data_IF_666834043680
#
_entry.id   IF_666834043680
#
_cell.length_a   1.000
_cell.length_b   1.000
_cell.length_c   1.000
_cell.angle_alpha   90.00
_cell.angle_beta   90.00
_cell.angle_gamma   90.00
#
_symmetry.space_group_name_H-M   'P 1'
#
loop_
_entity.id
_entity.type
_entity.pdbx_description
1 polymer ?
#
# COMPACT_ATOMS: atom_id res chain seq x y z
N UNK A 1 -9.06 10.63 -23.79
CA UNK A 1 -8.99 10.71 -22.18
C UNK A 1 -7.50 10.31 -21.44
N UNK A 2 -6.65 10.99 -21.40
CA UNK A 2 -5.72 10.57 -20.77
C UNK A 2 -6.32 10.45 -19.28
N UNK A 3 -5.90 9.06 -18.35
CA UNK A 3 -6.42 9.48 -16.76
C UNK A 3 -4.72 9.62 -16.52
N UNK A 4 -4.29 11.13 -16.36
CA UNK A 4 -3.83 11.26 -15.62
C UNK A 4 -4.06 11.07 -14.09
N UNK A 5 -3.10 10.15 -13.62
CA UNK A 5 -3.03 9.26 -12.50
C UNK A 5 -2.78 10.83 -11.63
N UNK A 6 -3.34 11.49 -10.49
CA UNK A 6 -3.03 12.66 -9.83
C UNK A 6 -1.60 11.80 -9.05
N UNK A 7 -0.83 13.06 -8.93
CA UNK A 7 0.42 12.75 -8.37
C UNK A 7 -0.02 12.54 -6.77
N UNK A 8 0.12 11.20 -6.56
CA UNK A 8 0.46 11.16 -4.92
C UNK A 8 0.62 12.32 -3.79
N UNK A 9 0.12 12.18 -2.44
CA UNK A 9 -0.06 12.81 -1.42
C UNK A 9 1.71 12.01 -1.11
N UNK A 10 2.53 12.39 -2.00
CA UNK A 10 3.80 12.21 -1.31
C UNK A 10 4.38 13.23 0.41
N UNK A 11 3.86 14.40 -0.08
CA UNK A 11 3.69 14.81 1.34
C UNK A 11 2.95 14.34 2.60
N UNK A 12 2.23 14.24 3.29
CA UNK A 12 0.86 13.63 4.00
C UNK A 12 1.63 12.26 4.42
N UNK A 13 1.54 11.20 3.70
CA UNK A 13 1.99 10.05 4.45
C UNK A 13 3.82 9.71 4.50
N UNK A 14 4.41 10.04 3.93
CA UNK A 14 6.20 10.47 4.39
C UNK A 14 6.15 11.00 5.55
N UNK A 15 5.23 12.18 5.62
CA UNK A 15 5.50 13.34 6.67
C UNK A 15 5.56 12.33 7.98
N UNK A 16 4.04 11.85 7.67
CA UNK A 16 3.38 11.26 9.34
C UNK A 16 4.55 10.14 9.64
N UNK A 17 4.82 9.40 8.59
CA UNK A 17 5.96 8.41 8.64
C UNK A 17 7.43 8.82 9.54
N UNK A 18 7.81 10.05 8.46
CA UNK A 18 9.08 10.55 9.22
C UNK A 18 8.85 11.38 10.60
N UNK A 19 7.60 11.67 10.93
CA UNK A 19 7.16 12.39 11.84
C UNK A 19 6.86 11.64 13.04
N UNK A 20 6.59 10.58 13.22
CA UNK A 20 6.88 9.21 14.33
C UNK A 20 7.81 8.47 14.30
N UNK A 21 8.40 8.55 13.19
CA UNK A 21 9.94 7.84 13.44
C UNK A 21 10.84 8.55 13.95
N UNK A 22 11.05 10.43 13.53
CA UNK A 22 11.74 11.19 14.27
C UNK A 22 11.22 10.96 15.90
N UNK A 23 10.62 10.44 16.52
CA UNK A 23 10.27 10.46 18.05
C UNK A 23 10.35 8.97 18.16
N UNK A 24 10.28 7.93 17.72
CA UNK A 24 10.38 6.76 17.73
C UNK A 24 12.17 6.63 18.09
N UNK A 25 12.83 6.82 17.49
CA UNK A 25 14.08 6.76 17.37
C UNK A 25 14.90 8.29 17.82
N UNK A 26 14.16 9.12 18.46
CA UNK A 26 15.26 10.46 18.87
C UNK A 26 14.69 10.71 20.24
N UNK A 27 13.45 9.83 20.89
CA UNK A 27 12.83 9.58 21.89
C UNK A 27 13.45 10.37 23.16
N UNK A 28 14.89 9.48 23.13
CA UNK A 28 15.64 9.98 24.34
C UNK A 28 16.52 11.89 24.46
N UNK A 29 16.79 12.05 22.80
CA UNK A 29 17.26 13.35 22.55
C UNK A 29 16.31 14.24 22.82
N UNK A 30 15.43 14.10 22.07
CA UNK A 30 13.84 15.19 22.66
C UNK A 30 13.43 14.84 23.88
N UNK A 31 13.61 14.27 24.82
CA UNK A 31 13.47 14.31 26.47
C UNK A 31 14.72 15.15 27.11
N UNK A 32 15.85 15.13 26.40
CA UNK A 32 17.20 15.60 27.24
C UNK A 32 17.22 16.91 26.88
N UNK A 33 16.58 17.19 25.44
CA UNK A 33 16.57 18.50 25.04
C UNK A 33 15.69 19.59 25.74
N UNK A 34 14.34 18.43 26.51
CA UNK A 34 13.11 19.28 27.35
C UNK A 34 13.80 19.38 28.31
N UNK A 35 14.48 18.46 29.35
CA UNK A 35 15.21 18.67 30.26
C UNK A 35 16.39 19.68 30.13
N UNK A 36 16.97 20.20 29.13
CA UNK A 36 17.71 21.19 29.12
C UNK A 36 17.01 22.57 29.02
N UNK A 37 15.91 22.39 28.23
CA UNK A 37 14.96 23.98 28.12
C UNK A 37 14.80 24.14 29.49
N UNK A 38 13.94 23.58 30.30
CA UNK A 38 13.48 23.67 31.89
C UNK A 38 14.43 24.21 32.50
N UNK A 39 15.92 24.12 32.47
CA UNK A 39 16.96 24.55 33.52
C UNK A 39 17.31 25.99 32.25
N UNK A 40 17.13 26.05 31.61
CA UNK A 40 18.04 27.27 30.89
C UNK A 40 16.52 28.57 30.48
N UNK A 41 15.46 28.49 30.77
CA UNK A 41 14.55 29.25 30.50
C UNK A 41 14.12 29.98 31.49
N UNK A 42 14.24 31.45 31.83
CA UNK A 42 13.45 32.44 32.43
C UNK A 42 12.34 32.68 32.71
N UNK A 43 11.15 31.66 31.55
CA UNK A 43 10.16 31.99 31.91
C UNK A 43 9.59 30.74 32.73
N UNK A 44 9.16 31.23 34.10
CA UNK A 44 8.50 29.85 34.20
C UNK A 44 7.32 29.40 33.91
N UNK A 45 6.43 29.45 33.03
CA UNK A 45 5.18 28.78 31.71
C UNK A 45 6.49 27.37 31.00
N UNK A 46 6.99 28.00 30.56
CA UNK A 46 7.89 27.16 29.93
C UNK A 46 8.71 26.04 30.12
N UNK A 47 8.88 26.45 31.61
CA UNK A 47 9.76 25.53 32.49
C UNK A 47 9.30 24.41 32.90
N UNK A 48 7.51 24.92 33.18
CA UNK A 48 7.20 23.93 33.65
C UNK A 48 6.42 23.15 32.84
N UNK A 49 5.90 23.19 31.45
CA UNK A 49 5.49 22.83 30.30
C UNK A 49 6.69 21.86 29.93
N UNK A 50 7.83 22.34 29.46
CA UNK A 50 9.00 21.45 29.33
C UNK A 50 9.61 20.14 30.15
N UNK A 51 9.79 20.26 31.55
CA UNK A 51 9.39 19.25 32.12
C UNK A 51 8.38 18.53 32.42
N UNK A 52 7.06 18.96 32.22
CA UNK A 52 5.85 18.49 32.44
C UNK A 52 5.99 16.88 31.42
N UNK A 53 6.38 17.83 30.01
CA UNK A 53 6.45 16.91 28.66
C UNK A 53 7.71 15.94 28.94
N UNK A 54 8.62 15.97 29.41
CA UNK A 54 9.64 14.92 29.34
C UNK A 54 9.12 14.00 30.69
N UNK A 55 8.36 14.43 31.79
CA UNK A 55 8.18 13.76 32.77
C UNK A 55 6.94 12.59 32.29
N UNK A 56 5.94 13.36 31.85
CA UNK A 56 5.10 12.81 31.67
C UNK A 56 4.45 12.42 30.39
N UNK A 57 4.99 12.55 29.26
CA UNK A 57 4.86 12.47 27.86
C UNK A 57 5.69 11.39 27.29
N UNK A 58 6.68 11.79 27.57
CA UNK A 58 8.16 10.97 26.67
C UNK A 58 8.43 10.27 27.55
N UNK A 59 8.40 10.08 28.74
CA UNK A 59 8.76 8.53 30.11
C UNK A 59 7.37 7.53 30.44
N UNK A 60 6.16 8.24 29.32
CA UNK A 60 4.63 7.59 29.22
C UNK A 60 5.59 5.98 28.91
N UNK A 61 5.14 5.00 29.29
CA UNK A 61 5.59 3.34 28.49
C UNK A 61 4.23 3.12 27.92
N UNK A 62 2.79 3.76 27.80
CA UNK A 62 2.04 2.99 27.27
C UNK A 62 2.12 4.18 25.90
N UNK A 63 2.65 5.68 25.93
CA UNK A 63 3.01 6.65 24.96
C UNK A 63 3.66 5.84 23.79
N UNK A 64 4.89 5.28 24.62
CA UNK A 64 6.18 4.64 23.95
C UNK A 64 5.45 3.44 22.97
N UNK A 65 4.90 2.51 23.66
CA UNK A 65 4.55 1.65 23.01
C UNK A 65 3.91 1.75 21.71
N UNK A 66 2.82 2.51 22.14
CA UNK A 66 1.64 2.87 20.97
C UNK A 66 2.52 3.81 19.64
N UNK A 67 3.93 4.20 19.73
CA UNK A 67 4.72 5.13 18.86
C UNK A 67 4.49 3.97 18.21
N UNK A 68 5.25 3.02 19.09
CA UNK A 68 6.24 1.98 18.30
C UNK A 68 5.11 0.81 17.36
N UNK A 69 4.21 0.62 17.92
CA UNK A 69 2.98 -0.28 17.19
C UNK A 69 2.20 0.84 15.82
N UNK A 70 2.05 2.09 16.50
CA UNK A 70 1.89 3.39 15.68
C UNK A 70 3.15 2.71 14.15
N UNK A 71 4.00 2.93 14.57
CA UNK A 71 5.28 3.20 13.52
C UNK A 71 5.16 2.04 12.81
N UNK A 72 4.92 0.67 13.26
CA UNK A 72 5.42 -0.49 12.73
C UNK A 72 4.31 -0.70 11.44
N UNK A 73 2.93 -0.67 11.79
CA UNK A 73 1.43 -0.64 11.11
C UNK A 73 1.77 0.43 9.79
N UNK A 74 1.86 1.85 10.13
CA UNK A 74 2.27 2.59 9.18
C UNK A 74 3.61 2.35 8.16
N UNK A 75 4.20 1.78 8.81
CA UNK A 75 5.88 1.21 7.58
C UNK A 75 5.32 0.21 6.99
N UNK A 76 4.36 -0.80 7.69
CA UNK A 76 3.93 -1.96 6.67
C UNK A 76 3.29 -1.82 5.32
N UNK A 77 2.31 -0.46 5.72
CA UNK A 77 1.07 -0.35 5.12
C UNK A 77 1.78 0.18 4.00
N UNK A 78 2.56 1.07 4.14
CA UNK A 78 3.28 2.46 3.37
C UNK A 78 4.53 1.13 2.38
N UNK A 79 5.20 0.27 2.81
CA UNK A 79 5.54 -0.43 2.28
C UNK A 79 4.84 -1.42 1.14
N UNK A 80 3.60 -1.95 1.72
CA UNK A 80 2.61 -2.93 0.56
C UNK A 80 2.15 -1.21 -0.18
N UNK A 81 1.77 -0.23 -0.20
CA UNK A 81 1.48 0.83 -1.19
C UNK A 81 2.51 1.07 -2.12
N UNK A 82 3.34 1.08 -1.44
CA UNK A 82 5.07 1.63 -2.13
C UNK A 82 5.03 0.46 -3.25
N UNK A 83 5.05 -1.29 -2.98
CA UNK A 83 5.42 -2.23 -3.72
C UNK A 83 4.28 -2.40 -4.66
N UNK A 84 2.90 -2.37 -4.40
CA UNK A 84 1.79 -2.33 -5.48
C UNK A 84 1.51 -1.09 -6.28
N UNK A 85 2.21 0.40 -6.08
CA UNK A 85 2.46 1.17 -6.98
C UNK A 85 3.42 1.38 -7.46
N UNK A 86 4.76 0.44 -7.15
CA UNK A 86 5.83 -0.27 -8.10
C UNK A 86 5.67 0.20 -8.97
N UNK A 87 6.29 0.44 -10.12
CA UNK A 87 6.12 -0.43 -11.40
C UNK A 87 7.30 -1.60 -12.10
N UNK A 88 8.06 -2.00 -10.95
CA UNK A 88 8.88 -3.00 -11.05
C UNK A 88 7.96 -4.32 -10.31
N UNK A 89 7.08 -4.31 -9.72
CA UNK A 89 5.97 -4.79 -9.09
C UNK A 89 4.86 -5.14 -10.24
N UNK A 90 5.59 -5.51 -11.38
CA UNK A 90 4.64 -5.41 -13.03
C UNK A 90 3.81 -6.54 -12.70
N UNK A 91 2.82 -5.71 -13.25
CA UNK A 91 1.41 -6.71 -13.78
C UNK A 91 1.85 -8.27 -14.41
N UNK A 92 2.38 -8.02 -14.72
CA UNK A 92 3.13 -9.25 -15.57
C UNK A 92 3.60 -10.55 -14.28
N UNK A 93 4.55 -10.18 -14.17
CA UNK A 93 5.45 -10.58 -13.04
C UNK A 93 4.48 -11.37 -11.99
N UNK A 94 3.78 -10.35 -11.20
CA UNK A 94 3.34 -10.92 -10.04
C UNK A 94 1.76 -12.46 -10.28
N UNK A 95 1.12 -12.27 -11.71
CA UNK A 95 0.23 -12.84 -12.74
C UNK A 95 1.10 -14.22 -12.51
N UNK A 96 2.21 -13.99 -13.33
CA UNK A 96 3.22 -15.02 -13.55
C UNK A 96 4.06 -16.08 -12.48
N UNK A 97 4.25 -14.99 -11.52
CA UNK A 97 4.65 -16.17 -10.66
C UNK A 97 3.60 -16.76 -9.70
N UNK A 98 2.32 -16.12 -9.56
CA UNK A 98 1.09 -16.74 -8.71
C UNK A 98 0.54 -17.98 -9.83
N UNK A 99 1.18 -17.94 -10.73
CA UNK A 99 1.15 -18.37 -12.09
C UNK A 99 1.99 -20.44 -12.02
N UNK A 100 2.99 -20.00 -11.59
CA UNK A 100 3.91 -20.73 -11.53
C UNK A 100 3.82 -21.59 -9.89
N UNK A 101 3.46 -21.12 -8.93
CA UNK A 101 2.79 -21.60 -7.91
C UNK A 101 2.44 -22.54 -8.19
N UNK A 102 0.92 -22.10 -8.54
CA UNK A 102 -0.04 -22.51 -8.71
C UNK A 102 0.13 -24.45 -9.77
N UNK A 103 1.21 -23.88 -10.83
CA UNK A 103 1.51 -25.27 -11.42
C UNK A 103 2.15 -26.16 -11.17
N UNK A 104 3.46 -25.53 -10.16
CA UNK A 104 3.80 -26.68 -9.04
C UNK A 104 2.84 -27.35 -8.53
N UNK A 105 1.81 -26.62 -7.19
CA UNK A 105 1.11 -27.11 -6.61
C UNK A 105 -0.12 -28.18 -7.37
N UNK A 106 -0.36 -27.77 -8.50
CA UNK A 106 -1.09 -28.49 -9.77
C UNK A 106 -1.03 -30.06 -9.61
N UNK A 107 0.04 -30.11 -10.12
CA UNK A 107 1.30 -31.14 -10.48
C UNK A 107 1.25 -31.89 -9.20
N UNK A 108 1.52 -31.34 -7.93
CA UNK A 108 1.95 -32.26 -7.14
C UNK A 108 0.06 -32.66 -6.41
N UNK A 109 -1.04 -32.45 -6.86
CA UNK A 109 -2.05 -33.09 -6.82
C UNK A 109 -3.05 -33.86 -7.77
N UNK A 110 -2.04 -33.83 -8.86
CA UNK A 110 -3.04 -34.64 -10.21
C UNK A 110 -3.65 -33.85 -10.83
N UNK A 111 -3.41 -32.49 -10.62
CA UNK A 111 -4.41 -31.67 -11.76
C UNK A 111 -4.07 -31.39 -12.65
N UNK A 112 -4.41 -31.33 -13.88
CA UNK A 112 -3.98 -30.88 -15.15
C UNK A 112 -3.94 -29.02 -15.33
N UNK A 113 -3.12 -28.17 -15.52
CA UNK A 113 -2.99 -26.91 -14.93
C UNK A 113 -3.49 -26.01 -16.39
N UNK A 114 -4.50 -26.40 -16.58
CA UNK A 114 -5.21 -25.61 -17.94
C UNK A 114 -6.92 -24.49 -17.71
N UNK A 115 -6.58 -23.72 -18.35
CA UNK A 115 -7.66 -22.37 -18.11
C UNK A 115 -9.30 -23.06 -19.26
N UNK A 116 -9.90 -22.85 -18.69
CA UNK A 116 -11.08 -23.23 -19.50
C UNK A 116 -11.72 -22.15 -20.20
N UNK A 117 -11.52 -22.85 -21.84
CA UNK A 117 -11.97 -21.84 -22.84
C UNK A 117 -13.75 -21.45 -22.65
N UNK A 118 -14.22 -20.23 -22.72
CA UNK A 118 -15.26 -20.40 -23.42
C UNK A 118 -15.98 -20.47 -24.70
N UNK A 119 -16.75 -21.21 -24.54
CA UNK A 119 -17.65 -21.92 -25.97
C UNK A 119 -17.97 -20.38 -26.65
N UNK A 120 -16.95 -20.13 -28.23
CA UNK A 120 -17.28 -18.88 -29.18
C UNK A 120 -18.89 -19.54 -29.30
N UNK A 121 -19.34 -18.60 -29.38
CA UNK A 121 -21.57 -18.94 -29.84
C UNK A 121 -20.87 -17.85 -31.17
N UNK A 122 -21.24 -18.43 -32.54
CA UNK A 122 -21.30 -17.77 -33.86
C UNK A 122 -22.72 -17.48 -34.07
N UNK A 123 -23.28 -16.40 -34.22
CA UNK A 123 -24.79 -16.18 -35.05
C UNK A 123 -24.21 -15.15 -36.37
N UNK A 124 -25.37 -15.73 -37.18
CA UNK A 124 -25.68 -15.13 -38.31
C UNK A 124 -25.41 -13.70 -38.64
N UNK A 125 -24.02 -13.17 -39.40
CA UNK A 125 -24.27 -11.56 -39.57
C UNK A 125 -25.09 -11.63 -40.38
N UNK A 126 -25.25 -10.12 -40.20
CA UNK A 126 -26.53 -9.39 -41.21
C UNK A 126 -25.60 -8.31 -42.25
N UNK A 127 -25.59 -7.98 -43.12
CA UNK A 127 -24.71 -7.29 -43.90
C UNK A 127 -24.45 -5.92 -43.40
N UNK A 128 -25.05 -5.01 -42.67
CA UNK A 128 -24.68 -3.91 -41.91
C UNK A 128 -23.76 -4.05 -40.69
N UNK A 129 -23.15 -4.88 -40.49
CA UNK A 129 -22.17 -4.96 -39.05
C UNK A 129 -20.80 -4.65 -39.77
N UNK A 130 -20.71 -3.10 -39.39
CA UNK A 130 -19.25 -2.83 -39.13
C UNK A 130 -18.92 -3.50 -38.53
N UNK A 131 -17.47 -3.88 -38.64
CA UNK A 131 -16.83 -4.80 -37.69
C UNK A 131 -16.12 -3.68 -36.74
N UNK A 132 -16.62 -4.08 -35.73
CA UNK A 132 -16.16 -4.32 -34.11
C UNK A 132 -15.49 -5.46 -34.32
N UNK A 133 -14.07 -5.31 -34.37
CA UNK A 133 -13.07 -6.62 -34.38
C UNK A 133 -13.18 -6.80 -32.46
N UNK A 134 -14.55 -7.68 -32.14
CA UNK A 134 -14.31 -8.29 -30.58
C UNK A 134 -13.00 -8.98 -30.28
N UNK A 135 -11.94 -8.32 -29.69
CA UNK A 135 -10.95 -8.86 -29.57
C UNK A 135 -11.08 -10.28 -28.64
N UNK A 136 -11.23 -11.11 -29.21
CA UNK A 136 -11.54 -12.33 -28.38
C UNK A 136 -10.06 -12.73 -28.21
N UNK A 137 -9.77 -12.32 -26.80
CA UNK A 137 -8.88 -12.90 -25.94
C UNK A 137 -9.00 -14.06 -25.53
N UNK A 138 -7.50 -14.55 -24.80
CA UNK A 138 -7.55 -16.46 -24.71
C UNK A 138 -8.29 -16.70 -23.73
N UNK A 139 -8.64 -17.69 -22.86
CA UNK A 139 -8.45 -17.71 -21.44
C UNK A 139 -8.34 -17.35 -20.53
N UNK A 140 -7.06 -17.40 -20.57
CA UNK A 140 -5.61 -17.27 -19.65
C UNK A 140 -5.93 -15.50 -19.71
N UNK A 141 -5.85 -14.58 -20.20
CA UNK A 141 -5.92 -13.43 -20.81
C UNK A 141 -7.25 -12.43 -20.49
N UNK A 142 -8.02 -13.09 -20.59
CA UNK A 142 -9.70 -13.05 -19.77
C UNK A 142 -9.74 -13.33 -18.77
N UNK A 143 -9.11 -14.19 -17.86
CA UNK A 143 -8.67 -14.23 -16.74
C UNK A 143 -7.67 -13.11 -15.75
N UNK A 144 -7.04 -12.63 -16.51
CA UNK A 144 -5.73 -11.88 -16.15
C UNK A 144 -6.53 -10.39 -16.59
N UNK A 145 -7.50 -10.23 -17.05
CA UNK A 145 -8.21 -8.67 -17.47
C UNK A 145 -8.85 -8.79 -16.71
N UNK A 146 -10.55 -9.89 -16.16
CA UNK A 146 -11.48 -9.44 -16.00
C UNK A 146 -11.02 -9.82 -14.17
N UNK A 147 -10.44 -10.75 -13.95
CA UNK A 147 -10.19 -10.86 -12.38
C UNK A 147 -8.92 -10.41 -11.58
N UNK A 148 -7.53 -10.82 -12.21
CA UNK A 148 -6.42 -10.26 -11.51
C UNK A 148 -6.01 -8.78 -11.72
N UNK A 149 -6.47 -8.26 -12.78
CA UNK A 149 -6.10 -6.76 -12.86
C UNK A 149 -7.80 -5.98 -12.30
N UNK A 150 -8.52 -6.59 -12.43
CA UNK A 150 -9.61 -5.97 -11.84
C UNK A 150 -9.51 -5.83 -9.80
N UNK A 151 -9.43 -6.98 -9.46
CA UNK A 151 -8.64 -6.96 -8.21
C UNK A 151 -7.27 -5.99 -7.89
N UNK A 152 -6.46 -5.80 -8.47
CA UNK A 152 -5.55 -5.25 -8.41
C UNK A 152 -5.74 -3.90 -7.97
N UNK A 153 -6.48 -3.13 -9.69
CA UNK A 153 -7.33 -1.92 -9.18
C UNK A 153 -8.50 -1.29 -8.36
N UNK A 154 -8.77 -2.76 -7.86
CA UNK A 154 -9.74 -1.77 -6.60
C UNK A 154 -9.03 -2.25 -5.51
N UNK A 155 -7.88 -2.79 -5.25
CA UNK A 155 -6.78 -2.94 -4.01
C UNK A 155 -6.04 -1.61 -3.95
N UNK A 156 -5.56 -1.00 -5.38
CA UNK A 156 -5.29 0.26 -5.02
C UNK A 156 -6.05 1.01 -5.00
N UNK A 157 -7.30 1.49 -5.45
CA UNK A 157 -8.16 2.20 -5.35
C UNK A 157 -8.84 2.67 -4.09
N UNK A 158 -8.92 1.26 -3.58
CA UNK A 158 -9.11 0.95 -2.32
C UNK A 158 -7.87 1.50 -1.11
N UNK A 159 -6.89 1.67 -1.25
CA UNK A 159 -5.58 2.02 -0.14
C UNK A 159 -5.12 3.54 -0.89
N UNK A 160 -6.17 4.18 -2.07
CA UNK A 160 -5.80 5.32 -2.31
C UNK A 160 -7.15 6.09 -1.94
N UNK A 161 -8.41 5.82 -1.74
CA UNK A 161 -9.41 6.45 -1.10
C UNK A 161 -9.37 6.33 0.47
N UNK A 162 -9.46 5.37 1.06
CA UNK A 162 -9.04 5.16 2.96
C UNK A 162 -8.39 6.27 3.31
N UNK A 163 -7.38 6.70 2.46
CA UNK A 163 -5.97 7.15 2.80
C UNK A 163 -6.45 8.94 2.25
N UNK A 164 -6.97 9.30 1.73
CA UNK A 164 -7.52 10.63 1.03
C UNK A 164 -8.42 11.06 2.16
#
# INVERSE_FOLDING_TARGET
>A
MENSFKSLSQTRWECRIESVKAIKFQAPKIRDALVQLSKTSEDPKIKSEAMCLATYEMENFEFLLGMNIWYDILFAVNSISKIMQSKDMNMKNGFASALESIKEMTIEMDIEPKFNEKRKIHRKKHFDNIDSDEITHSAEDSFRIDYFLYILDQSISSIESRFE
#
